data_IF_055603794374
#
_entry.id   IF_055603794374
#
_cell.length_a   1.000
_cell.length_b   1.000
_cell.length_c   1.000
_cell.angle_alpha   90.00
_cell.angle_beta   90.00
_cell.angle_gamma   90.00
#
_symmetry.space_group_name_H-M   'P 1'
#
loop_
_entity.id
_entity.type
_entity.pdbx_description
1 polymer ?
#
# COMPACT_ATOMS: atom_id res chain seq x y z
N UNK A 1 -38.15 -14.37 -24.04
CA UNK A 1 -37.17 -12.78 -24.33
C UNK A 1 -35.66 -13.36 -23.73
N UNK A 2 -34.53 -13.14 -24.69
CA UNK A 2 -33.31 -13.88 -24.53
C UNK A 2 -32.04 -12.52 -24.21
N UNK A 3 -31.10 -12.94 -23.62
CA UNK A 3 -30.43 -12.00 -22.81
C UNK A 3 -29.48 -11.22 -23.81
N UNK A 4 -29.94 -10.58 -24.53
CA UNK A 4 -29.15 -9.97 -25.51
C UNK A 4 -29.65 -8.59 -26.08
N UNK A 5 -30.39 -7.93 -24.77
CA UNK A 5 -31.12 -6.31 -25.01
C UNK A 5 -30.27 -5.26 -24.39
N UNK A 6 -29.02 -5.89 -23.33
CA UNK A 6 -28.68 -4.59 -22.48
C UNK A 6 -27.22 -4.40 -22.60
N UNK A 7 -26.73 -4.38 -23.90
CA UNK A 7 -25.14 -4.38 -24.52
C UNK A 7 -25.27 -2.98 -25.28
N UNK A 8 -26.24 -2.52 -25.37
CA UNK A 8 -26.38 -1.09 -26.37
C UNK A 8 -26.84 -0.07 -26.02
N UNK A 9 -25.97 0.44 -24.57
CA UNK A 9 -26.33 1.78 -24.47
C UNK A 9 -25.81 2.51 -23.77
N UNK A 10 -24.72 2.45 -23.74
CA UNK A 10 -23.63 3.75 -22.79
C UNK A 10 -22.32 3.75 -24.14
N UNK A 11 -22.53 4.79 -25.09
CA UNK A 11 -21.29 5.24 -25.77
C UNK A 11 -20.34 4.87 -26.30
N UNK A 12 -20.42 4.75 -27.80
CA UNK A 12 -20.08 6.18 -28.55
C UNK A 12 -18.64 6.14 -29.53
N UNK A 13 -18.82 6.00 -30.43
CA UNK A 13 -18.03 5.91 -31.35
C UNK A 13 -17.39 7.15 -31.52
N UNK A 14 -15.70 6.48 -31.68
CA UNK A 14 -14.91 7.23 -32.65
C UNK A 14 -13.69 6.51 -33.04
N UNK A 15 -13.89 6.63 -34.60
CA UNK A 15 -13.05 6.08 -35.79
C UNK A 15 -11.39 5.67 -35.64
N UNK A 16 -10.85 4.51 -36.50
CA UNK A 16 -10.00 4.41 -36.94
C UNK A 16 -9.39 5.39 -37.64
N UNK A 17 -8.50 5.50 -37.62
CA UNK A 17 -7.22 6.76 -38.75
C UNK A 17 -5.82 6.72 -38.03
N UNK A 18 -5.56 5.69 -38.58
CA UNK A 18 -3.50 5.72 -38.69
C UNK A 18 -3.41 6.45 -39.33
N UNK A 19 -2.40 7.79 -38.52
CA UNK A 19 -1.63 8.64 -39.03
C UNK A 19 -0.30 8.34 -38.91
N UNK A 20 0.59 7.68 -39.89
CA UNK A 20 1.95 7.52 -40.21
C UNK A 20 2.61 8.33 -40.20
N UNK A 21 3.34 8.79 -38.59
CA UNK A 21 4.23 9.67 -38.63
C UNK A 21 5.90 9.43 -39.06
N UNK A 22 6.22 10.22 -40.18
CA UNK A 22 7.75 9.96 -41.11
C UNK A 22 8.79 9.73 -39.95
N UNK A 23 9.58 8.97 -40.20
CA UNK A 23 10.62 8.37 -39.44
C UNK A 23 12.02 9.50 -39.75
N UNK A 24 12.22 10.63 -38.66
CA UNK A 24 13.73 11.18 -39.14
C UNK A 24 14.64 10.90 -38.53
N UNK A 25 15.88 10.72 -39.00
CA UNK A 25 16.92 10.34 -38.81
C UNK A 25 17.90 10.43 -37.77
N UNK A 26 18.37 10.08 -36.71
CA UNK A 26 19.07 10.60 -35.89
C UNK A 26 20.10 11.45 -35.88
N UNK A 27 21.11 12.18 -35.67
CA UNK A 27 22.48 12.74 -36.59
C UNK A 27 23.30 12.25 -35.25
N UNK A 28 24.78 11.88 -35.67
CA UNK A 28 25.63 11.02 -35.31
C UNK A 28 25.92 11.20 -33.74
N UNK A 29 26.62 10.47 -33.03
CA UNK A 29 27.25 11.06 -31.37
C UNK A 29 28.55 11.26 -31.62
N UNK A 30 29.44 11.68 -31.24
CA UNK A 30 30.62 12.16 -31.06
C UNK A 30 31.24 10.64 -29.86
N UNK A 31 32.19 10.22 -30.31
CA UNK A 31 32.78 9.35 -29.42
C UNK A 31 33.70 10.13 -28.29
N UNK A 32 33.61 10.00 -27.20
CA UNK A 32 34.38 10.28 -25.69
C UNK A 32 34.87 9.38 -24.88
N UNK A 33 35.69 8.95 -24.57
CA UNK A 33 36.45 8.28 -23.52
C UNK A 33 36.19 8.17 -22.87
N UNK A 34 35.63 7.70 -21.88
CA UNK A 34 35.18 7.60 -20.24
C UNK A 34 36.35 7.05 -19.53
N UNK A 35 36.80 8.11 -18.86
CA UNK A 35 37.74 7.70 -17.41
C UNK A 35 36.67 6.95 -16.34
N UNK A 36 37.17 5.50 -16.49
CA UNK A 36 36.52 4.94 -15.06
C UNK A 36 37.69 5.38 -13.80
N UNK A 37 36.61 6.44 -13.53
CA UNK A 37 36.80 6.71 -12.04
C UNK A 37 35.56 6.18 -10.74
N UNK A 38 36.93 5.43 -10.29
CA UNK A 38 36.12 5.07 -9.22
C UNK A 38 35.33 5.50 -8.19
N UNK A 39 33.63 5.24 -8.34
CA UNK A 39 32.85 5.56 -7.21
C UNK A 39 33.26 5.34 -5.97
N UNK A 40 33.54 5.98 -5.43
CA UNK A 40 33.67 5.54 -3.53
C UNK A 40 32.06 5.66 -3.22
N UNK A 41 31.42 5.04 -2.94
CA UNK A 41 30.33 4.91 -2.36
C UNK A 41 30.71 5.23 -0.86
N UNK A 42 30.48 6.75 -1.05
CA UNK A 42 29.88 7.80 0.27
C UNK A 42 28.76 7.13 0.91
N UNK A 43 28.47 6.58 1.66
CA UNK A 43 27.01 6.44 2.45
C UNK A 43 26.68 7.80 2.62
N UNK A 44 25.60 8.41 2.18
CA UNK A 44 25.15 9.70 2.61
C UNK A 44 24.20 9.32 3.91
N UNK A 45 25.35 10.24 4.67
CA UNK A 45 24.49 10.32 5.86
C UNK A 45 23.36 11.19 6.06
N UNK A 46 21.88 11.18 5.24
CA UNK A 46 20.96 11.73 5.23
C UNK A 46 20.03 11.79 6.34
N UNK A 47 19.96 12.68 6.89
CA UNK A 47 19.35 13.00 8.21
C UNK A 47 17.86 12.72 8.17
N UNK A 48 16.96 12.06 8.30
CA UNK A 48 16.07 11.78 8.11
C UNK A 48 14.69 12.87 8.35
N UNK A 49 14.09 12.72 7.28
CA UNK A 49 12.56 13.51 7.00
C UNK A 49 11.68 13.29 7.71
N UNK A 50 11.03 11.90 7.84
CA UNK A 50 10.23 11.64 8.39
C UNK A 50 9.88 11.92 10.16
N UNK A 51 8.36 11.77 9.80
CA UNK A 51 8.62 11.99 11.67
C UNK A 51 8.68 10.83 12.58
N UNK A 52 8.91 10.92 13.55
CA UNK A 52 9.31 9.30 14.72
C UNK A 52 7.83 9.24 14.41
N UNK A 53 7.65 7.48 14.68
CA UNK A 53 6.51 6.71 15.22
C UNK A 53 6.63 7.05 16.57
N UNK A 54 4.76 7.48 16.23
CA UNK A 54 4.30 7.27 18.02
C UNK A 54 3.66 6.25 18.23
N UNK A 55 3.71 5.61 17.32
CA UNK A 55 2.92 4.06 17.69
C UNK A 55 3.31 3.10 17.84
N UNK A 56 4.87 3.11 18.43
CA UNK A 56 5.91 2.19 18.40
C UNK A 56 5.13 0.90 19.81
N UNK A 57 4.09 1.06 20.30
CA UNK A 57 3.28 0.28 20.92
C UNK A 57 2.58 -0.20 20.75
N UNK A 58 1.89 -0.38 19.42
CA UNK A 58 0.98 -1.25 18.44
C UNK A 58 2.13 -1.42 17.65
N UNK A 59 3.45 -1.49 17.25
CA UNK A 59 4.27 -2.74 16.53
C UNK A 59 3.91 -4.01 16.72
N UNK A 60 4.10 -5.18 16.10
CA UNK A 60 4.29 -6.08 16.36
C UNK A 60 5.29 -6.98 17.43
N UNK A 61 6.11 -5.62 17.42
CA UNK A 61 7.23 -5.77 18.34
C UNK A 61 6.65 -5.20 19.66
N UNK A 62 6.29 -3.91 19.75
CA UNK A 62 5.41 -3.51 21.11
C UNK A 62 4.25 -4.28 21.13
N UNK A 63 3.59 -4.95 20.67
CA UNK A 63 2.46 -5.80 20.90
C UNK A 63 2.76 -7.17 22.21
N UNK A 64 3.95 -7.51 20.82
CA UNK A 64 4.47 -9.04 21.75
C UNK A 64 4.56 -8.80 23.16
N UNK A 65 5.17 -7.55 23.51
CA UNK A 65 5.62 -7.39 24.96
C UNK A 65 4.20 -6.81 26.02
N UNK A 66 3.38 -6.49 25.34
CA UNK A 66 2.33 -5.86 26.02
C UNK A 66 0.88 -7.14 26.03
N UNK A 67 1.23 -8.21 25.17
CA UNK A 67 -0.02 -8.81 25.25
C UNK A 67 0.64 -10.62 25.07
N UNK A 68 0.36 -11.38 26.34
CA UNK A 68 0.92 -12.80 26.34
C UNK A 68 0.20 -13.63 25.15
N UNK A 69 -0.72 -12.85 24.49
CA UNK A 69 -1.39 -14.19 23.54
C UNK A 69 -0.72 -14.22 22.62
N UNK A 70 0.03 -13.46 22.12
CA UNK A 70 1.48 -12.91 20.97
C UNK A 70 2.49 -13.69 21.20
N UNK A 71 3.07 -14.34 22.23
CA UNK A 71 4.18 -15.06 22.93
C UNK A 71 4.18 -15.94 21.71
N UNK A 72 3.37 -17.05 21.31
CA UNK A 72 3.57 -18.16 19.93
C UNK A 72 3.73 -17.72 19.06
N UNK A 73 3.48 -16.18 18.59
CA UNK A 73 3.78 -15.96 17.20
C UNK A 73 5.38 -14.69 17.14
N UNK A 74 6.21 -14.74 18.56
CA UNK A 74 7.17 -13.49 18.39
C UNK A 74 8.57 -14.90 17.46
N UNK A 75 8.43 -15.70 16.97
CA UNK A 75 9.64 -16.48 15.87
C UNK A 75 8.95 -16.86 14.39
N UNK A 76 7.67 -15.97 14.48
CA UNK A 76 7.22 -16.11 12.88
C UNK A 76 7.98 -15.53 12.05
N UNK A 77 8.21 -16.28 10.96
CA UNK A 77 8.75 -15.95 9.89
C UNK A 77 8.20 -14.72 9.32
N UNK A 78 7.14 -14.30 9.19
CA UNK A 78 6.88 -13.54 8.30
C UNK A 78 7.61 -12.26 9.16
N UNK A 79 8.32 -12.43 10.16
CA UNK A 79 8.43 -10.93 10.78
C UNK A 79 9.95 -10.48 10.26
N UNK A 80 10.29 -11.76 9.71
CA UNK A 80 12.09 -11.22 8.60
C UNK A 80 11.88 -10.55 7.74
N UNK A 81 12.72 -9.83 6.74
CA UNK A 81 12.57 -9.75 5.25
C UNK A 81 13.00 -10.96 4.43
N UNK A 82 12.46 -10.99 3.07
CA UNK A 82 12.33 -12.01 2.39
C UNK A 82 13.67 -11.96 1.40
N UNK A 83 14.19 -12.97 1.24
CA UNK A 83 15.79 -12.50 0.32
C UNK A 83 15.37 -11.93 -1.20
N UNK A 84 16.55 -10.96 -1.61
CA UNK A 84 16.65 -10.43 -2.79
C UNK A 84 16.14 -11.28 -3.95
N UNK A 85 16.26 -12.19 -3.89
CA UNK A 85 15.71 -12.95 -5.30
C UNK A 85 13.53 -12.98 -5.22
N UNK A 86 13.39 -13.60 -3.92
CA UNK A 86 11.84 -13.43 -3.37
C UNK A 86 11.72 -12.09 -3.56
N UNK A 87 12.25 -11.03 -3.61
CA UNK A 87 11.67 -9.65 -3.30
C UNK A 87 11.88 -9.21 -5.14
N UNK A 88 12.80 -9.65 -5.53
CA UNK A 88 12.46 -9.16 -7.51
C UNK A 88 11.49 -10.16 -7.80
N UNK A 89 11.49 -11.87 -7.86
CA UNK A 89 10.34 -12.19 -7.99
C UNK A 89 8.69 -11.72 -8.03
N UNK A 90 8.65 -11.22 -6.29
CA UNK A 90 7.45 -10.64 -6.30
C UNK A 90 7.33 -9.00 -6.82
N UNK A 91 8.12 -8.28 -7.09
CA UNK A 91 8.07 -7.19 -7.76
C UNK A 91 8.04 -6.87 -9.08
N UNK A 92 8.40 -8.15 -9.93
CA UNK A 92 8.21 -8.34 -11.43
C UNK A 92 6.81 -9.23 -11.61
N UNK A 93 6.25 -9.85 -10.48
CA UNK A 93 5.10 -10.88 -10.85
C UNK A 93 4.14 -9.15 -10.76
N UNK A 94 4.15 -8.46 -9.59
CA UNK A 94 3.65 -7.01 -9.45
C UNK A 94 3.32 -5.86 -10.53
N UNK A 95 4.86 -5.85 -11.25
CA UNK A 95 4.81 -5.60 -12.52
C UNK A 95 4.13 -6.40 -13.72
N UNK A 96 4.20 -7.38 -14.11
CA UNK A 96 3.49 -8.19 -15.09
C UNK A 96 1.84 -7.82 -14.63
N UNK A 97 1.53 -7.86 -13.69
CA UNK A 97 0.05 -7.73 -13.17
C UNK A 97 -0.73 -6.53 -12.81
N UNK A 98 0.19 -5.52 -14.05
CA UNK A 98 -0.23 -3.83 -14.23
C UNK A 98 0.22 -2.72 -13.34
N UNK A 99 0.42 -3.15 -11.69
CA UNK A 99 0.54 -2.52 -10.68
C UNK A 99 2.04 -1.67 -11.09
N UNK A 100 1.73 -0.25 -10.49
CA UNK A 100 3.36 0.62 -10.90
C UNK A 100 4.25 0.29 -9.54
N UNK A 101 5.26 -0.21 -9.12
CA UNK A 101 6.36 -0.79 -8.58
C UNK A 101 7.17 0.51 -8.38
N UNK A 102 7.82 1.10 -6.96
CA UNK A 102 8.25 1.88 -6.73
C UNK A 102 9.06 0.96 -5.63
N UNK A 103 10.06 1.01 -5.63
CA UNK A 103 11.69 0.26 -4.47
C UNK A 103 11.60 1.20 -3.53
N UNK A 104 11.52 0.86 -2.36
CA UNK A 104 12.62 1.95 -1.19
C UNK A 104 13.33 0.66 -0.36
N UNK A 105 14.46 1.41 -0.16
CA UNK A 105 15.36 1.00 0.34
C UNK A 105 15.37 0.36 1.71
N UNK A 106 14.65 1.55 3.08
CA UNK A 106 14.61 1.88 4.03
C UNK A 106 13.10 2.85 4.27
N UNK A 107 12.53 2.85 5.46
CA UNK A 107 11.58 4.02 6.08
C UNK A 107 12.04 5.28 5.44
N UNK A 108 12.82 5.53 5.89
CA UNK A 108 13.05 6.88 4.94
C UNK A 108 12.68 7.24 3.55
N UNK A 109 13.25 6.19 2.35
CA UNK A 109 13.35 6.34 0.98
C UNK A 109 12.09 5.76 0.86
N UNK A 110 11.35 5.11 1.82
CA UNK A 110 9.50 4.93 1.41
C UNK A 110 8.44 5.56 1.74
N UNK A 111 9.21 6.65 3.05
CA UNK A 111 8.37 8.03 3.18
C UNK A 111 8.59 9.12 2.23
N UNK A 112 9.65 9.37 1.55
CA UNK A 112 9.55 10.44 0.82
C UNK A 112 9.40 9.98 -0.30
N UNK A 113 9.30 8.96 -1.21
CA UNK A 113 8.53 8.41 -2.01
C UNK A 113 7.21 8.62 -2.27
N UNK A 114 6.52 8.21 -1.30
CA UNK A 114 4.60 8.18 -0.66
C UNK A 114 4.85 9.52 -1.02
N UNK A 115 5.42 10.24 -0.42
CA UNK A 115 5.02 11.90 -0.38
C UNK A 115 5.04 12.48 -1.54
N UNK A 116 6.02 11.79 -2.80
CA UNK A 116 5.90 12.56 -4.13
C UNK A 116 5.09 11.92 -5.55
N UNK A 117 4.47 10.86 -4.67
CA UNK A 117 3.56 10.43 -5.76
C UNK A 117 2.00 11.03 -5.37
N UNK A 118 1.73 12.03 -4.42
CA UNK A 118 0.70 12.73 -3.80
C UNK A 118 0.67 13.85 -4.28
N UNK A 119 -0.14 14.29 -5.52
CA UNK A 119 -0.18 15.85 -6.16
C UNK A 119 -0.87 16.43 -4.55
N UNK A 120 -0.62 18.14 -4.68
CA UNK A 120 -0.47 19.11 -3.82
C UNK A 120 -2.10 19.09 -3.66
N UNK A 121 -3.37 19.45 -3.03
CA UNK A 121 -4.63 19.89 -3.31
C UNK A 121 -5.00 18.76 -3.42
N UNK A 122 -4.98 17.04 -3.47
CA UNK A 122 -5.70 15.68 -3.16
C UNK A 122 -6.18 15.64 -2.29
N UNK A 123 -7.37 14.94 -2.06
CA UNK A 123 -8.04 14.66 -0.71
C UNK A 123 -7.12 13.03 -0.61
N UNK A 124 -6.77 12.91 0.58
CA UNK A 124 -5.82 11.88 1.39
C UNK A 124 -7.20 11.27 2.13
N UNK A 125 -6.82 9.74 2.15
CA UNK A 125 -7.48 8.89 3.54
C UNK A 125 -6.23 7.46 3.97
N UNK A 126 -6.68 7.22 4.45
CA UNK A 126 -5.73 5.96 4.93
C UNK A 126 -6.89 5.11 5.74
N UNK A 127 -6.45 3.40 4.96
CA UNK A 127 -6.84 2.20 6.28
C UNK A 127 -5.62 2.29 7.30
N UNK A 128 -6.37 1.46 8.12
CA UNK A 128 -5.58 1.05 9.53
C UNK A 128 -4.04 0.44 8.57
N UNK A 129 -2.98 0.97 9.08
CA UNK A 129 -1.77 -0.13 8.34
C UNK A 129 -0.39 0.59 9.66
N UNK A 130 -0.06 -0.71 10.28
CA UNK A 130 1.54 -0.44 10.77
C UNK A 130 2.52 0.21 9.99
N UNK A 131 2.31 -0.49 8.88
CA UNK A 131 3.56 0.00 8.28
C UNK A 131 3.18 1.33 7.39
N UNK A 132 2.09 1.92 7.61
CA UNK A 132 1.95 3.69 7.47
C UNK A 132 2.49 4.41 8.32
N UNK A 133 2.41 3.43 9.89
CA UNK A 133 2.63 4.32 10.81
C UNK A 133 4.27 4.60 11.33
N UNK A 134 4.98 3.25 11.10
CA UNK A 134 6.16 2.85 11.35
C UNK A 134 7.22 3.86 10.01
N UNK A 135 6.94 4.21 8.87
CA UNK A 135 7.24 5.06 8.14
C UNK A 135 6.97 6.41 8.77
N UNK A 136 6.34 6.73 9.67
CA UNK A 136 6.28 8.24 10.24
C UNK A 136 4.80 8.92 9.32
N UNK A 137 4.23 8.42 8.52
CA UNK A 137 3.25 8.60 7.39
C UNK A 137 1.75 9.06 8.23
N UNK A 138 1.12 8.41 9.13
CA UNK A 138 0.50 9.08 9.47
C UNK A 138 0.64 9.91 10.92
N UNK A 139 2.17 10.14 11.51
CA UNK A 139 2.32 11.01 12.21
C UNK A 139 2.09 12.49 11.30
N UNK A 140 3.22 12.59 10.32
CA UNK A 140 2.79 13.50 9.29
C UNK A 140 1.80 13.99 8.79
N UNK A 141 0.42 13.17 8.48
CA UNK A 141 -0.30 13.47 8.35
C UNK A 141 -1.53 14.42 9.36
N UNK A 142 -1.54 13.73 10.62
CA UNK A 142 -1.88 14.15 11.40
C UNK A 142 -1.43 15.26 12.56
N UNK A 143 -0.23 15.75 11.80
CA UNK A 143 0.05 17.20 12.38
C UNK A 143 -0.34 18.57 11.28
N UNK A 144 -0.63 17.48 10.32
CA UNK A 144 -1.41 19.08 9.36
C UNK A 144 -0.74 19.60 8.73
N UNK A 145 0.76 19.39 8.96
CA UNK A 145 1.92 20.39 8.07
C UNK A 145 1.85 20.00 6.39
N UNK A 146 1.03 19.54 5.82
CA UNK A 146 1.16 19.20 4.45
C UNK A 146 0.17 19.18 3.40
N UNK A 147 0.43 19.59 1.74
CA UNK A 147 -0.13 20.35 1.10
C UNK A 147 -1.79 19.56 0.88
N UNK A 148 -1.98 18.61 1.70
CA UNK A 148 -2.83 17.85 1.27
C UNK A 148 -4.12 18.21 1.69
N UNK A 149 -5.72 17.29 1.40
CA UNK A 149 -6.57 17.65 2.09
C UNK A 149 -7.23 15.84 2.90
N UNK A 150 -6.49 16.12 4.38
CA UNK A 150 -6.51 15.18 5.13
C UNK A 150 -8.11 14.87 5.94
N UNK A 151 -8.37 13.68 4.63
CA UNK A 151 -9.91 13.23 5.09
C UNK A 151 -9.70 12.40 6.67
N UNK A 152 -8.86 11.65 6.39
CA UNK A 152 -8.78 10.67 8.32
C UNK A 152 -9.23 12.26 9.59
N UNK A 153 -7.96 13.05 9.28
CA UNK A 153 -8.36 14.23 10.45
C UNK A 153 -9.83 14.74 10.15
N UNK A 154 -10.69 15.14 9.51
CA UNK A 154 -11.72 15.51 9.37
C UNK A 154 -13.00 14.30 9.88
N UNK A 155 -12.61 13.09 9.32
CA UNK A 155 -13.61 11.97 10.18
C UNK A 155 -13.72 11.56 11.59
N UNK A 156 -12.58 12.04 12.18
CA UNK A 156 -11.41 11.59 13.81
C UNK A 156 -12.43 13.07 14.11
N UNK A 157 -12.16 13.65 13.79
CA UNK A 157 -12.44 14.98 14.46
C UNK A 157 -14.07 15.01 15.07
N UNK A 158 -15.24 14.13 13.77
CA UNK A 158 -16.01 13.98 14.46
C UNK A 158 -16.49 13.18 15.30
N UNK A 159 -17.40 13.61 16.68
CA UNK A 159 -17.66 12.64 18.02
C UNK A 159 -18.83 11.74 17.83
N UNK A 160 -19.59 12.49 17.19
CA UNK A 160 -21.27 11.85 17.01
C UNK A 160 -20.35 10.48 16.18
N UNK A 161 -20.79 9.40 17.07
CA UNK A 161 -20.62 7.93 15.98
C UNK A 161 -21.08 7.75 15.04
N UNK A 162 -23.28 7.98 15.02
CA UNK A 162 -23.59 7.84 13.72
C UNK A 162 -23.40 8.90 12.05
N UNK A 163 -22.60 10.12 12.71
CA UNK A 163 -22.10 10.77 11.64
C UNK A 163 -20.83 10.53 11.52
N UNK A 164 -19.65 10.10 12.52
CA UNK A 164 -19.11 9.58 12.01
C UNK A 164 -18.34 8.57 11.06
N UNK A 165 -19.55 7.39 11.19
CA UNK A 165 -19.19 6.39 10.43
C UNK A 165 -20.10 6.83 8.84
N UNK A 166 -21.32 8.01 8.46
CA UNK A 166 -21.19 8.19 7.77
C UNK A 166 -20.09 8.73 6.77
N UNK A 167 -19.67 9.91 7.30
CA UNK A 167 -18.19 10.47 7.12
C UNK A 167 -17.45 9.46 6.38
N UNK A 168 -17.37 7.96 6.66
CA UNK A 168 -16.39 6.89 7.02
C UNK A 168 -16.75 6.62 5.24
N UNK A 169 -18.34 6.40 5.19
CA UNK A 169 -19.03 5.73 4.19
C UNK A 169 -18.85 6.67 2.85
N UNK A 170 -19.50 7.93 3.37
CA UNK A 170 -18.98 8.96 1.90
C UNK A 170 -18.08 9.56 1.75
N UNK A 171 -17.01 9.89 2.28
CA UNK A 171 -15.89 10.36 2.30
C UNK A 171 -14.83 9.15 2.24
N UNK A 172 -14.91 8.59 3.01
CA UNK A 172 -13.33 7.76 3.81
C UNK A 172 -13.01 6.61 2.27
N UNK A 173 -13.69 6.09 1.70
CA UNK A 173 -13.22 5.89 0.58
C UNK A 173 -13.62 5.75 -0.87
N UNK A 174 -13.83 7.39 -1.31
CA UNK A 174 -14.16 8.30 -2.39
C UNK A 174 -13.37 9.52 -2.30
N UNK A 175 -11.92 9.07 -2.06
CA UNK A 175 -10.84 9.92 -2.27
C UNK A 175 -9.86 9.89 -2.74
N UNK A 176 -8.98 11.23 -3.68
CA UNK A 176 -8.91 11.08 -5.05
C UNK A 176 -7.12 10.25 -4.51
N UNK A 177 -6.39 9.86 -3.48
CA UNK A 177 -5.20 9.16 -3.25
C UNK A 177 -5.82 8.35 -1.43
N UNK A 178 -6.08 6.75 -1.77
CA UNK A 178 -6.03 5.82 -0.34
C UNK A 178 -4.97 5.22 -0.52
N UNK A 179 -4.65 5.72 1.06
CA UNK A 179 -3.43 4.74 1.23
C UNK A 179 -3.77 3.55 2.41
N UNK A 180 -3.29 2.25 2.18
CA UNK A 180 -2.93 0.91 2.87
C UNK A 180 -1.54 0.46 2.97
N UNK A 181 -1.51 -0.90 3.37
CA UNK A 181 -0.50 -1.53 2.90
C UNK A 181 -1.65 -2.79 3.29
N UNK A 182 -0.80 -4.23 2.53
CA UNK A 182 -1.62 -5.36 2.01
C UNK A 182 -0.77 -6.42 3.16
N UNK A 183 -2.08 -7.34 3.56
CA UNK A 183 -1.36 -8.51 4.44
C UNK A 183 -0.59 -9.64 3.69
N UNK A 184 -0.65 -9.31 2.28
CA UNK A 184 0.21 -10.47 2.08
C UNK A 184 0.54 -10.04 0.29
N UNK A 185 1.88 -10.34 -0.78
CA UNK A 185 2.25 -10.31 -1.95
C UNK A 185 2.70 -11.56 -2.26
N UNK A 186 1.82 -12.22 -2.95
CA UNK A 186 2.55 -13.49 -3.65
C UNK A 186 4.24 -12.97 -3.99
N UNK A 187 4.88 -14.23 -4.66
CA UNK A 187 6.03 -14.07 -5.84
C UNK A 187 5.07 -13.67 -6.97
N UNK A 188 4.11 -14.19 -7.27
CA UNK A 188 3.47 -13.97 -8.74
C UNK A 188 2.86 -12.47 -8.60
N UNK A 189 2.68 -11.79 -7.51
CA UNK A 189 2.25 -10.43 -8.22
C UNK A 189 1.18 -10.14 -7.35
N UNK A 190 0.31 -11.35 -6.71
CA UNK A 190 -1.22 -11.09 -6.15
C UNK A 190 -0.89 -10.31 -4.72
N UNK A 191 -1.86 -9.36 -4.78
CA UNK A 191 -2.23 -8.89 -3.57
C UNK A 191 -3.15 -9.21 -2.46
N UNK A 192 -3.11 -9.54 -1.29
CA UNK A 192 -4.05 -9.66 -0.09
C UNK A 192 -4.07 -9.47 1.32
N UNK A 193 -5.54 -8.79 1.36
CA UNK A 193 -5.79 -8.50 2.81
C UNK A 193 -6.80 -8.93 3.51
N UNK A 194 -7.04 -9.08 4.88
CA UNK A 194 -8.05 -9.15 5.53
C UNK A 194 -8.85 -8.11 6.44
N UNK A 195 -9.50 -7.74 6.22
CA UNK A 195 -10.53 -6.14 6.75
C UNK A 195 -11.77 -6.99 7.99
N UNK A 196 -12.37 -6.01 8.71
CA UNK A 196 -13.40 -6.23 9.53
C UNK A 196 -14.72 -5.64 9.09
N UNK A 197 -14.30 -4.28 8.67
CA UNK A 197 -15.36 -3.36 8.72
C UNK A 197 -15.80 -3.20 6.88
N UNK A 198 -14.54 -3.88 6.17
CA UNK A 198 -14.88 -3.46 4.70
C UNK A 198 -14.51 -2.63 4.10
N UNK A 199 -14.04 -0.91 4.69
CA UNK A 199 -13.65 0.12 4.96
C UNK A 199 -12.72 0.03 3.92
N UNK A 200 -11.13 -0.60 4.18
CA UNK A 200 -10.19 -0.84 2.90
C UNK A 200 -10.73 -1.60 1.51
N UNK A 201 -11.34 -2.60 1.73
CA UNK A 201 -11.99 -3.32 0.33
C UNK A 201 -13.10 -2.49 -0.13
N UNK A 202 -13.71 -1.32 0.37
CA UNK A 202 -14.58 0.01 -0.49
C UNK A 202 -13.51 0.83 -1.07
N UNK A 203 -12.50 1.54 -0.36
CA UNK A 203 -11.53 2.09 -0.79
C UNK A 203 -10.59 1.04 -2.05
N UNK A 204 -10.29 0.23 -1.72
CA UNK A 204 -9.38 -0.61 -2.65
C UNK A 204 -9.94 -0.98 -3.87
N UNK A 205 -11.00 -2.04 -4.03
CA UNK A 205 -11.75 -1.99 -5.05
C UNK A 205 -12.36 -1.35 -6.01
N UNK A 206 -12.42 0.00 -5.59
CA UNK A 206 -13.13 0.64 -6.13
C UNK A 206 -12.91 2.41 -5.87
N UNK A 207 -13.43 2.25 -4.56
CA UNK A 207 -14.39 4.02 -3.97
C UNK A 207 -12.90 4.92 -4.77
N UNK A 208 -11.49 4.88 -3.91
CA UNK A 208 -10.47 5.62 -4.32
C UNK A 208 -10.35 5.91 -5.69
N UNK A 209 -10.10 7.12 -6.06
CA UNK A 209 -9.33 7.52 -7.46
C UNK A 209 -8.03 7.11 -7.85
N UNK A 210 -6.94 6.91 -6.81
CA UNK A 210 -6.06 5.93 -6.93
C UNK A 210 -5.54 5.21 -5.34
N UNK A 211 -5.08 4.29 -5.39
CA UNK A 211 -4.34 3.43 -4.33
C UNK A 211 -3.09 3.31 -4.35
N UNK A 212 -2.25 3.72 -3.12
CA UNK A 212 -1.26 3.80 -2.72
C UNK A 212 -0.76 2.47 -1.66
N UNK A 213 -0.37 1.71 -2.27
CA UNK A 213 -0.03 0.37 -1.59
C UNK A 213 1.60 0.21 -0.83
N UNK A 214 1.60 0.63 0.59
CA UNK A 214 2.70 0.57 0.77
C UNK A 214 2.80 -0.40 2.00
N UNK A 215 4.21 -1.62 1.48
CA UNK A 215 4.36 -2.47 1.77
C UNK A 215 6.04 -3.32 2.14
N UNK A 216 6.28 -4.22 3.13
CA UNK A 216 7.03 -4.28 3.69
C UNK A 216 7.63 -5.91 3.21
N UNK A 217 8.97 -6.15 3.04
CA UNK A 217 9.38 -7.09 2.02
C UNK A 217 8.89 -8.21 3.10
N UNK A 218 8.70 -8.41 4.06
CA UNK A 218 8.50 -9.63 4.91
C UNK A 218 6.61 -9.71 4.78
N UNK A 219 6.30 -9.25 3.76
CA UNK A 219 4.62 -9.22 3.74
C UNK A 219 5.07 -10.39 2.13
N UNK A 220 6.04 -10.77 1.74
CA UNK A 220 6.34 -11.65 0.61
C UNK A 220 5.87 -13.17 0.91
N UNK A 221 5.20 -13.65 0.24
CA UNK A 221 4.82 -15.56 0.38
C UNK A 221 4.71 -15.91 -0.94
N UNK A 222 4.93 -17.20 -0.76
CA UNK A 222 5.50 -17.96 -2.31
C UNK A 222 3.69 -17.84 -2.94
N UNK A 223 2.50 -18.20 -2.37
CA UNK A 223 1.68 -18.13 -3.26
C UNK A 223 0.43 -17.75 -2.17
N UNK A 224 -1.23 -17.38 -2.93
CA UNK A 224 -2.79 -17.46 -2.48
C UNK A 224 -2.30 -17.88 -0.87
N UNK A 225 -2.52 -19.87 -0.96
CA UNK A 225 -2.79 -20.17 0.09
C UNK A 225 -1.57 -19.74 0.91
N UNK A 226 -0.55 -19.63 0.74
CA UNK A 226 0.52 -18.98 2.33
C UNK A 226 -0.31 -17.39 2.56
N UNK A 227 -0.56 -16.86 1.62
CA UNK A 227 -0.81 -15.18 1.97
C UNK A 227 -2.15 -15.76 3.00
N UNK A 228 -3.47 -16.85 2.35
CA UNK A 228 -4.22 -17.01 3.44
C UNK A 228 -3.20 -17.57 5.04
N UNK A 229 -2.80 -18.42 4.76
CA UNK A 229 -1.89 -18.35 6.28
C UNK A 229 -1.74 -17.25 6.83
N UNK A 230 -0.39 -16.51 6.53
CA UNK A 230 -0.36 -15.69 6.93
C UNK A 230 -1.08 -14.42 7.39
N UNK A 231 -2.15 -14.12 6.65
CA UNK A 231 -3.31 -13.40 7.30
C UNK A 231 -3.83 -14.29 8.35
N UNK A 232 -4.57 -15.25 8.46
CA UNK A 232 -4.69 -16.00 9.81
C UNK A 232 -3.71 -16.32 11.01
N UNK A 233 -2.54 -16.71 10.47
CA UNK A 233 -1.79 -17.01 11.95
C UNK A 233 -0.62 -16.19 12.06
N UNK A 234 -0.75 -14.34 11.46
CA UNK A 234 -0.10 -14.24 11.68
C UNK A 234 -0.70 -12.19 12.22
N UNK A 235 -1.23 -11.95 10.97
CA UNK A 235 -1.81 -11.17 11.13
C UNK A 235 -2.59 -10.73 11.59
N UNK A 236 -4.23 -11.88 11.81
CA UNK A 236 -5.19 -11.77 12.62
C UNK A 236 -4.91 -11.66 14.15
N UNK A 237 -3.47 -12.72 14.40
CA UNK A 237 -3.44 -12.10 16.45
C UNK A 237 -2.66 -11.15 16.50
N UNK A 238 -1.90 -10.29 15.40
CA UNK A 238 -1.28 -9.08 15.81
C UNK A 238 -2.82 -7.97 15.96
N UNK A 239 -3.66 -7.82 14.97
CA UNK A 239 -4.60 -6.69 14.79
C UNK A 239 -5.74 -7.52 15.91
N UNK A 240 -5.80 -8.85 16.51
CA UNK A 240 -6.50 -8.97 17.69
C UNK A 240 -5.77 -8.36 19.22
N UNK A 241 -4.60 -8.63 19.48
CA UNK A 241 -3.81 -7.95 20.30
C UNK A 241 -4.11 -6.41 20.30
N UNK A 242 -4.22 -5.31 19.27
CA UNK A 242 -4.33 -3.97 18.76
C UNK A 242 -5.56 -4.03 19.10
N UNK A 243 -6.70 -4.94 19.29
CA UNK A 243 -7.88 -4.69 19.05
C UNK A 243 -8.44 -4.54 20.55
N UNK A 244 -7.78 -5.12 21.37
CA UNK A 244 -7.61 -5.47 23.10
C UNK A 244 -7.22 -4.13 23.21
N UNK A 245 -6.23 -3.98 22.94
CA UNK A 245 -5.16 -2.74 23.39
C UNK A 245 -6.28 -1.20 23.22
N UNK A 246 -6.34 -1.48 21.96
CA UNK A 246 -7.35 -0.27 21.55
C UNK A 246 -8.75 -0.15 21.73
N UNK A 247 -9.65 -1.05 21.43
CA UNK A 247 -11.01 -0.80 21.78
C UNK A 247 -11.61 -2.10 23.06
N UNK A 248 -10.98 -2.32 23.65
CA UNK A 248 -10.99 -3.64 24.90
C UNK A 248 -11.57 -4.50 24.30
N UNK A 249 -11.90 -4.60 23.24
CA UNK A 249 -12.70 -6.46 22.24
C UNK A 249 -11.88 -7.25 22.67
N UNK A 250 -12.06 -8.05 23.08
CA UNK A 250 -11.34 -9.44 22.86
C UNK A 250 -10.39 -10.44 21.85
N UNK A 251 -11.22 -9.96 20.59
CA UNK A 251 -10.71 -10.27 19.68
C UNK A 251 -11.14 -9.45 18.33
N UNK A 252 -10.32 -9.54 17.21
CA UNK A 252 -10.95 -9.21 15.46
C UNK A 252 -11.25 -9.98 15.02
N UNK A 253 -11.49 -10.28 13.86
CA UNK A 253 -12.50 -11.10 13.02
C UNK A 253 -11.64 -10.34 11.54
N UNK A 254 -11.63 -12.00 10.73
CA UNK A 254 -11.70 -11.20 9.07
C UNK A 254 -13.07 -11.53 8.35
N UNK A 255 -13.82 -10.61 8.35
CA UNK A 255 -15.27 -10.76 8.18
C UNK A 255 -15.45 -10.62 6.37
N UNK A 256 -14.31 -9.71 5.89
CA UNK A 256 -13.66 -9.71 4.27
C UNK A 256 -12.21 -9.92 4.35
N UNK A 257 -12.03 -10.63 3.11
CA UNK A 257 -10.81 -11.09 2.35
C UNK A 257 -10.99 -10.87 0.69
N UNK A 258 -10.02 -10.13 0.41
CA UNK A 258 -9.61 -9.90 -0.91
C UNK A 258 -8.37 -9.72 -1.28
N UNK A 259 -8.85 -10.46 -2.79
CA UNK A 259 -7.25 -10.69 -3.87
C UNK A 259 -7.53 -9.93 -4.41
N UNK A 260 -6.63 -9.07 -5.04
CA UNK A 260 -6.34 -8.03 -6.22
C UNK A 260 -5.60 -8.86 -6.76
N UNK A 261 -6.41 -9.53 -7.98
CA UNK A 261 -5.69 -10.44 -9.21
C UNK A 261 -4.98 -9.76 -10.05
N UNK A 262 -5.17 -8.25 -10.30
CA UNK A 262 -4.67 -7.95 -11.70
C UNK A 262 -5.19 -6.26 -11.26
N UNK A 263 -4.20 -5.50 -11.86
CA UNK A 263 -4.77 -4.03 -11.89
C UNK A 263 -5.88 -4.67 -12.98
N UNK A 264 -6.72 -3.35 -12.94
CA UNK A 264 -7.48 -3.01 -14.36
C UNK A 264 -6.73 -2.38 -15.57
N UNK A 265 -7.27 -2.99 -16.28
CA UNK A 265 -6.50 -2.67 -17.85
C UNK A 265 -6.61 -1.25 -18.56
N UNK A 266 -8.27 -0.54 -17.84
CA UNK A 266 -9.06 0.61 -18.10
C UNK A 266 -9.05 1.86 -17.50
N UNK A 267 -8.13 1.65 -16.19
CA UNK A 267 -7.18 2.37 -15.48
C UNK A 267 -5.86 2.08 -15.14
N UNK A 268 -5.04 2.27 -15.90
CA UNK A 268 -3.97 1.99 -15.65
C UNK A 268 -3.11 2.59 -14.31
N UNK A 269 -2.28 2.22 -13.87
CA UNK A 269 -1.53 3.27 -12.91
C UNK A 269 -2.52 3.63 -11.73
N UNK A 270 -3.96 3.29 -11.22
CA UNK A 270 -4.90 3.52 -10.47
C UNK A 270 -4.29 3.02 -9.44
N UNK A 271 -3.83 1.69 -9.33
CA UNK A 271 -2.67 1.43 -7.85
C UNK A 271 -1.45 0.71 -7.76
N UNK A 272 -0.74 1.51 -7.26
CA UNK A 272 0.63 1.42 -7.12
C UNK A 272 1.21 0.94 -6.16
N UNK A 273 2.61 0.57 -6.33
CA UNK A 273 3.18 -0.12 -4.55
C UNK A 273 4.59 0.37 -4.83
N UNK A 274 4.22 0.94 -3.08
CA UNK A 274 5.56 1.14 -2.72
C UNK A 274 6.34 0.27 -1.74
N UNK A 275 6.98 -0.95 -2.48
CA UNK A 275 7.55 -1.87 -1.71
C UNK A 275 9.09 -1.59 -0.60
N UNK A 276 9.21 -1.77 -0.54
CA UNK A 276 10.21 -1.58 1.16
C UNK A 276 11.21 -2.94 1.39
N UNK A 277 12.13 -2.90 1.11
CA UNK A 277 13.30 -3.73 1.45
C UNK A 277 13.43 -4.08 2.92
N UNK A 278 13.23 -3.26 4.01
CA UNK A 278 13.26 -3.61 5.38
C UNK A 278 11.41 -4.59 5.54
N UNK A 279 11.82 -5.49 6.57
CA UNK A 279 10.13 -6.01 7.33
C UNK A 279 9.25 -5.19 8.29
N UNK A 280 8.34 -4.63 7.93
CA UNK A 280 7.71 -3.39 7.93
C UNK A 280 5.85 -3.86 8.69
N UNK A 281 5.41 -3.88 9.12
CA UNK A 281 4.27 -3.89 10.08
C UNK A 281 3.78 -5.68 9.93
N UNK A 282 2.76 -6.08 10.31
CA UNK A 282 2.21 -7.05 10.32
C UNK A 282 0.86 -7.59 9.34
#
# INVERSE_FOLDING_TARGET
MSLNAFRRQAYGLLNSSALVLPVRAAPARPSTSLRLSYFSTSTSNRQSTRPKNTFEDVTFEGLIKSDPQLAPYSTSKYRNAVSDERFEKAKSGLEARGFKVHVAKDKDDAFEKLKSLIPAGSTVNSAHSTTLEEIGYINYLMENNHPWNNIRGTILKEKDPAKQDELRRKLGTTVDYFLTSMSAITENGEMAHGDFSGTKVGGVAYGAGNVIVVSGSNKIVKDEAEAWNRIEQHCLPGVSAFSRKAYKMPNSYITHYEVLRQANPTTPGRIQVVLIKEALGY
#
